data_IF_269026342447
#
_entry.id   IF_269026342447
#
_cell.length_a   1.000
_cell.length_b   1.000
_cell.length_c   1.000
_cell.angle_alpha   90.00
_cell.angle_beta   90.00
_cell.angle_gamma   90.00
#
_symmetry.space_group_name_H-M   'P 1'
#
loop_
_entity.id
_entity.type
_entity.pdbx_description
1 polymer ?
#
# COMPACT_ATOMS: atom_id res chain seq x y z
N UNK A 1 13.17 20.87 -17.57
CA UNK A 1 13.14 19.19 -16.51
C UNK A 1 12.02 18.19 -17.55
N UNK A 2 12.99 17.19 -17.38
CA UNK A 2 11.38 16.04 -17.94
C UNK A 2 10.56 15.70 -16.53
N UNK A 3 9.22 15.89 -16.67
CA UNK A 3 7.98 15.44 -16.09
C UNK A 3 7.63 14.04 -16.09
N UNK A 4 8.35 13.01 -15.13
CA UNK A 4 7.47 11.91 -15.73
C UNK A 4 6.25 11.57 -15.33
N UNK A 5 5.67 10.83 -15.86
CA UNK A 5 4.09 10.98 -15.76
C UNK A 5 3.57 9.77 -14.66
N UNK A 6 4.51 9.13 -14.58
CA UNK A 6 4.38 7.52 -13.08
C UNK A 6 5.81 7.60 -12.95
N UNK A 7 6.15 6.99 -11.52
CA UNK A 7 7.16 5.98 -10.80
C UNK A 7 6.56 5.35 -10.42
N UNK A 8 7.60 4.13 -10.79
CA UNK A 8 7.50 2.66 -9.78
C UNK A 8 8.39 2.46 -8.92
N UNK A 9 8.15 1.92 -7.95
CA UNK A 9 8.96 1.41 -6.76
C UNK A 9 8.54 -0.20 -6.96
N UNK A 10 9.58 -0.67 -6.69
CA UNK A 10 9.75 -2.43 -6.35
C UNK A 10 10.94 -3.04 -6.35
N UNK A 11 11.10 -3.73 -5.72
CA UNK A 11 13.13 -4.55 -5.71
C UNK A 11 12.99 -5.27 -7.12
N UNK A 12 11.94 -5.81 -7.83
CA UNK A 12 12.69 -6.26 -9.12
C UNK A 12 12.93 -5.52 -10.19
N UNK A 13 12.47 -3.89 -10.37
CA UNK A 13 12.89 -2.74 -11.22
C UNK A 13 14.47 -2.88 -11.45
N UNK A 14 14.45 -2.41 -12.94
CA UNK A 14 15.96 -1.95 -13.63
C UNK A 14 15.81 -0.73 -13.72
N UNK A 15 16.52 0.10 -13.09
CA UNK A 15 16.59 1.90 -13.32
C UNK A 15 16.66 2.38 -14.56
N UNK A 16 17.86 1.47 -15.21
CA UNK A 16 18.09 1.28 -16.57
C UNK A 16 16.86 1.09 -18.01
N UNK A 17 15.58 0.80 -17.39
CA UNK A 17 14.55 0.16 -18.28
C UNK A 17 13.59 1.39 -17.77
N UNK A 18 14.03 2.73 -17.36
CA UNK A 18 12.88 3.96 -17.10
C UNK A 18 13.15 4.66 -18.97
N UNK A 19 12.62 5.16 -19.05
CA UNK A 19 11.33 6.12 -19.96
C UNK A 19 11.25 7.35 -19.93
N UNK A 20 11.02 8.22 -20.89
CA UNK A 20 10.67 10.17 -20.70
C UNK A 20 9.54 10.13 -19.90
N UNK A 21 8.29 8.96 -19.55
CA UNK A 21 7.41 8.96 -19.43
C UNK A 21 7.35 8.10 -17.51
N UNK A 22 8.29 7.40 -17.57
CA UNK A 22 8.04 6.26 -16.58
C UNK A 22 9.56 5.85 -15.45
N UNK A 23 9.57 6.52 -14.71
CA UNK A 23 10.78 6.58 -13.94
C UNK A 23 10.33 5.33 -13.00
N UNK A 24 11.41 4.42 -13.02
CA UNK A 24 11.69 2.86 -12.23
C UNK A 24 12.80 3.21 -11.22
N UNK A 25 12.20 3.14 -10.22
CA UNK A 25 13.01 3.20 -8.78
C UNK A 25 12.96 1.72 -7.82
N UNK A 26 14.26 1.44 -8.09
CA UNK A 26 14.27 -0.52 -7.18
C UNK A 26 14.88 0.34 -5.90
N UNK A 27 13.63 -0.34 -5.34
CA UNK A 27 14.04 -0.14 -3.68
C UNK A 27 13.31 -1.62 -2.87
N UNK A 28 13.84 -1.83 -1.43
CA UNK A 28 13.17 -2.87 -0.63
C UNK A 28 12.30 -2.52 0.16
N UNK A 29 10.62 -2.58 -0.11
CA UNK A 29 9.92 -2.39 0.81
C UNK A 29 10.42 -2.83 1.90
N UNK A 30 10.95 -3.95 2.41
CA UNK A 30 10.90 -3.67 3.63
C UNK A 30 12.30 -3.51 4.67
N UNK A 31 12.56 -2.71 3.77
CA UNK A 31 13.30 -1.51 4.70
C UNK A 31 12.95 -0.05 4.67
N UNK A 32 12.48 0.02 5.72
CA UNK A 32 12.49 1.94 5.93
C UNK A 32 13.20 2.65 4.97
N UNK A 33 14.28 2.92 5.12
CA UNK A 33 15.19 4.10 4.22
C UNK A 33 14.92 3.89 3.20
N UNK A 34 15.00 2.65 2.55
CA UNK A 34 14.90 2.50 0.84
C UNK A 34 13.20 3.06 0.53
N UNK A 35 12.51 2.86 1.33
CA UNK A 35 10.95 3.37 1.32
C UNK A 35 11.16 5.08 1.04
N UNK A 36 11.78 5.62 1.90
CA UNK A 36 12.35 7.46 2.19
C UNK A 36 12.90 7.77 0.84
N UNK A 37 13.95 6.72 0.62
CA UNK A 37 15.19 7.21 -0.49
C UNK A 37 13.88 7.63 -1.30
N UNK A 38 13.52 6.28 -2.28
CA UNK A 38 12.54 6.59 -3.28
C UNK A 38 11.68 7.67 -3.14
N UNK A 39 10.43 8.13 -2.04
CA UNK A 39 10.36 9.42 -1.91
C UNK A 39 11.48 10.83 -2.72
N UNK A 40 12.37 10.60 -2.42
CA UNK A 40 13.54 11.86 -2.99
C UNK A 40 13.84 11.41 -3.93
N UNK A 41 14.05 10.57 -4.37
CA UNK A 41 13.95 10.39 -5.95
C UNK A 41 13.32 10.65 -6.50
N UNK A 42 11.45 10.57 -6.03
CA UNK A 42 11.04 10.82 -6.95
C UNK A 42 10.70 12.28 -6.95
N UNK A 43 10.64 13.26 -5.54
CA UNK A 43 10.39 14.67 -5.84
C UNK A 43 11.76 15.32 -6.37
N UNK A 44 12.89 14.88 -6.69
CA UNK A 44 14.03 15.02 -7.04
C UNK A 44 13.45 15.29 -8.43
N UNK A 45 13.25 14.19 -9.18
CA UNK A 45 12.72 13.96 -10.66
C UNK A 45 11.66 14.68 -10.93
N UNK A 46 10.70 13.97 -10.41
CA UNK A 46 9.07 14.75 -11.02
C UNK A 46 8.21 15.42 -9.99
N UNK A 47 9.12 16.23 -8.85
CA UNK A 47 8.18 16.75 -7.77
C UNK A 47 7.36 15.89 -7.17
N UNK A 48 6.46 16.80 -6.64
CA UNK A 48 5.02 16.34 -5.87
C UNK A 48 3.77 15.97 -6.47
N UNK A 49 4.05 14.38 -5.93
CA UNK A 49 3.05 13.16 -6.90
C UNK A 49 1.35 14.15 -5.87
N UNK A 50 1.03 13.95 -7.05
CA UNK A 50 -1.05 14.16 -6.68
C UNK A 50 -1.34 12.65 -6.25
N UNK A 51 -0.89 11.71 -7.16
CA UNK A 51 -2.16 10.42 -7.01
C UNK A 51 -0.40 9.44 -6.14
N UNK A 52 -0.67 8.21 -5.36
CA UNK A 52 0.08 7.18 -4.29
C UNK A 52 -0.52 6.43 -4.73
N UNK A 53 0.10 4.98 -4.85
CA UNK A 53 -0.74 3.93 -4.80
C UNK A 53 0.02 2.81 -4.42
N UNK A 54 0.61 2.30 -3.27
CA UNK A 54 0.52 1.08 -2.31
C UNK A 54 -0.19 0.22 -2.26
N UNK A 55 0.48 -0.81 -3.08
CA UNK A 55 0.19 -2.42 -3.58
C UNK A 55 1.42 -3.87 -2.83
N UNK A 56 2.65 -3.30 -2.50
CA UNK A 56 3.13 -4.19 -1.84
C UNK A 56 2.70 -4.95 -1.09
N UNK A 57 3.02 -6.57 -1.28
CA UNK A 57 2.63 -7.31 0.21
C UNK A 57 3.58 -8.36 -0.20
N UNK A 58 3.26 -9.23 1.08
CA UNK A 58 4.16 -10.09 1.39
C UNK A 58 3.10 -11.39 1.99
N UNK A 59 3.37 -12.87 2.65
CA UNK A 59 3.39 -13.55 3.00
C UNK A 59 4.11 -14.98 3.34
N UNK A 60 4.33 -15.04 4.60
CA UNK A 60 4.59 -16.56 4.81
C UNK A 60 4.09 -17.27 5.41
N UNK A 61 3.32 -18.24 4.58
CA UNK A 61 2.43 -19.41 5.37
C UNK A 61 3.55 -20.42 6.26
N UNK A 62 2.58 -20.47 7.44
CA UNK A 62 3.00 -21.00 8.56
C UNK A 62 1.94 -22.45 8.35
N UNK A 63 2.53 -23.64 8.71
CA UNK A 63 1.36 -24.45 8.93
C UNK A 63 0.75 -24.52 10.40
N UNK A 64 1.34 -23.80 11.08
CA UNK A 64 0.85 -23.73 12.50
C UNK A 64 1.20 -21.90 13.02
N UNK A 65 -0.14 -21.22 13.23
CA UNK A 65 -0.70 -19.79 12.73
C UNK A 65 0.65 -18.83 14.31
N UNK A 66 1.56 -19.22 15.13
CA UNK A 66 2.48 -19.35 15.54
C UNK A 66 3.92 -19.70 15.33
N UNK A 67 3.97 -20.70 14.39
CA UNK A 67 5.19 -21.52 13.77
C UNK A 67 5.95 -20.31 13.05
N UNK A 68 5.52 -18.95 12.39
CA UNK A 68 6.31 -18.13 11.88
C UNK A 68 7.41 -17.85 12.41
N UNK A 69 8.58 -17.94 11.94
CA UNK A 69 10.01 -17.38 12.24
C UNK A 69 10.01 -15.53 12.53
N UNK A 70 10.58 -14.97 13.53
CA UNK A 70 10.55 -13.72 13.82
C UNK A 70 11.24 -12.80 12.68
N UNK A 71 12.29 -13.21 11.99
CA UNK A 71 12.49 -12.55 10.55
C UNK A 71 12.04 -12.60 9.59
N UNK A 72 10.61 -13.49 9.30
CA UNK A 72 9.81 -13.88 8.61
C UNK A 72 8.28 -12.58 8.82
N UNK A 73 8.29 -13.09 9.91
CA UNK A 73 7.42 -11.96 10.99
C UNK A 73 7.83 -10.45 10.46
N UNK A 74 9.02 -9.88 11.05
CA UNK A 74 9.62 -8.61 11.12
C UNK A 74 9.68 -7.86 9.71
N UNK A 75 10.22 -8.94 8.38
CA UNK A 75 9.98 -8.54 6.89
C UNK A 75 8.67 -8.40 6.79
N UNK A 76 7.74 -9.34 7.01
CA UNK A 76 6.30 -9.51 6.74
C UNK A 76 5.61 -8.05 6.83
N UNK A 77 5.77 -7.63 8.19
CA UNK A 77 5.37 -6.40 9.16
C UNK A 77 5.86 -5.25 8.23
N UNK A 78 7.35 -4.76 7.72
CA UNK A 78 7.55 -4.26 7.26
C UNK A 78 7.06 -3.81 5.93
N UNK A 79 7.16 -4.98 4.89
CA UNK A 79 6.36 -4.84 3.74
C UNK A 79 4.30 -4.82 3.39
N UNK A 80 3.74 -5.46 4.51
CA UNK A 80 2.73 -5.02 4.64
C UNK A 80 1.64 -3.98 5.35
N UNK A 81 2.48 -3.02 6.54
CA UNK A 81 2.28 -1.98 7.07
C UNK A 81 3.43 -1.12 7.00
N UNK A 82 4.29 -1.24 7.48
CA UNK A 82 5.77 0.12 7.69
C UNK A 82 6.06 0.85 6.54
N UNK A 83 6.02 0.14 5.35
CA UNK A 83 6.41 1.03 4.17
C UNK A 83 5.08 2.08 3.84
N UNK A 84 3.62 1.39 4.11
CA UNK A 84 2.34 2.17 3.78
C UNK A 84 2.16 2.79 4.87
N UNK A 85 2.40 2.62 6.19
CA UNK A 85 2.57 4.09 6.72
C UNK A 85 3.51 5.07 6.41
N UNK A 86 4.83 4.77 6.33
CA UNK A 86 5.93 6.13 5.65
C UNK A 86 5.20 6.50 4.10
N UNK A 87 4.58 5.45 3.21
CA UNK A 87 4.42 6.27 2.00
C UNK A 87 3.26 7.60 2.19
N UNK A 88 2.13 6.70 3.17
CA UNK A 88 1.55 8.07 3.55
C UNK A 88 1.63 9.32 4.22
N UNK A 89 2.70 9.07 5.12
CA UNK A 89 2.92 10.19 6.06
C UNK A 89 3.65 10.97 4.69
N UNK A 90 4.47 10.45 3.67
CA UNK A 90 5.22 11.36 2.54
C UNK A 90 3.80 11.85 1.48
N UNK A 91 2.49 11.05 1.49
CA UNK A 91 2.36 11.35 0.34
C UNK A 91 1.31 12.73 1.27
N UNK A 92 1.01 12.92 2.63
CA UNK A 92 0.44 14.09 2.93
C UNK A 92 1.08 15.03 3.08
N UNK A 93 2.65 15.38 3.25
CA UNK A 93 4.04 16.11 3.41
C UNK A 93 3.35 16.63 2.10
N UNK A 94 3.90 16.17 1.01
CA UNK A 94 3.32 16.43 -0.71
C UNK A 94 2.70 16.78 -0.71
N UNK A 95 1.38 16.13 -0.58
CA UNK A 95 0.09 16.92 -0.73
C UNK A 95 -0.49 18.59 0.06
N UNK A 96 0.28 18.40 1.30
CA UNK A 96 0.45 19.55 1.55
C UNK A 96 0.91 21.35 0.74
N UNK A 97 1.99 20.71 -0.40
CA UNK A 97 2.49 21.87 -1.19
C UNK A 97 2.09 22.01 -1.84
N UNK A 98 1.15 21.04 -2.67
CA UNK A 98 0.04 21.27 -4.00
C UNK A 98 -1.19 22.22 -3.10
N UNK A 99 -1.34 22.91 -4.52
CA UNK A 99 -2.67 23.65 -4.69
C UNK A 99 -3.80 23.68 -3.86
N UNK A 100 -4.49 24.41 -3.47
CA UNK A 100 -5.98 23.78 -2.64
C UNK A 100 -6.91 23.61 -4.12
N UNK A 101 -6.42 23.31 -5.09
CA UNK A 101 -7.53 23.00 -6.33
C UNK A 101 -7.04 21.67 -7.05
N UNK A 102 -5.92 21.39 -6.07
CA UNK A 102 -5.41 20.20 -6.89
C UNK A 102 -6.04 18.94 -6.26
N UNK A 103 -6.49 18.03 -6.99
CA UNK A 103 -7.15 16.96 -6.27
C UNK A 103 -5.88 16.17 -6.05
N UNK A 104 -5.98 15.23 -5.06
CA UNK A 104 -5.10 14.63 -4.32
C UNK A 104 -5.45 12.88 -3.80
N UNK A 105 -4.70 11.91 -3.77
CA UNK A 105 -4.87 10.97 -3.91
C UNK A 105 -4.18 9.85 -3.36
N UNK A 106 -4.31 8.95 -2.23
CA UNK A 106 -3.84 7.86 -1.73
C UNK A 106 -4.65 6.55 -2.24
N UNK A 107 -4.30 5.51 -2.41
CA UNK A 107 -4.65 4.21 -2.90
C UNK A 107 -3.71 3.32 -2.14
N UNK A 108 -4.53 2.61 -1.15
CA UNK A 108 -4.31 1.53 -0.16
C UNK A 108 -4.61 0.22 -0.99
N UNK A 109 -3.81 -0.70 -1.56
CA UNK A 109 -5.00 -1.89 -1.77
C UNK A 109 -4.56 -3.01 -0.50
N UNK A 110 -6.13 -3.42 -0.42
CA UNK A 110 -6.22 -4.24 0.95
C UNK A 110 -6.81 -5.73 0.11
N UNK A 111 -7.05 -6.58 1.37
CA UNK A 111 -7.75 -7.88 0.51
C UNK A 111 -8.78 -8.14 1.21
N UNK A 112 -9.12 -9.14 1.76
CA UNK A 112 -10.24 -9.77 2.56
C UNK A 112 -10.18 -10.40 3.72
N UNK A 113 -8.49 -10.01 4.04
CA UNK A 113 -7.80 -10.15 5.38
C UNK A 113 -7.98 -8.76 6.47
N UNK A 114 -8.89 -8.33 5.33
CA UNK A 114 -9.55 -6.48 6.84
C UNK A 114 -10.72 -7.00 7.26
N UNK A 115 -11.31 -8.06 6.99
CA UNK A 115 -12.41 -8.25 7.28
C UNK A 115 -12.72 -9.92 7.92
N UNK A 116 -11.56 -10.68 7.88
CA UNK A 116 -11.93 -12.10 8.09
C UNK A 116 -10.54 -12.47 8.23
N UNK A 117 -10.09 -13.16 9.25
CA UNK A 117 -9.08 -13.34 10.00
C UNK A 117 -8.77 -14.62 9.23
N UNK A 118 -7.89 -15.35 8.72
CA UNK A 118 -7.45 -16.37 7.89
C UNK A 118 -6.02 -16.96 8.59
N UNK A 119 -6.17 -17.82 9.39
CA UNK A 119 -4.77 -18.26 10.73
C UNK A 119 -3.47 -18.44 10.03
N UNK A 120 -3.31 -19.25 8.56
CA UNK A 120 -2.07 -18.84 7.80
C UNK A 120 -1.84 -17.97 7.52
N UNK A 121 -2.83 -16.59 7.47
CA UNK A 121 -2.09 -15.50 7.12
C UNK A 121 -2.17 -14.44 8.18
N UNK A 122 -1.66 -15.22 8.88
CA UNK A 122 -2.10 -13.85 10.29
C UNK A 122 -0.69 -12.43 9.73
N UNK A 123 0.12 -12.81 9.87
CA UNK A 123 1.35 -11.66 9.58
C UNK A 123 0.69 -10.68 8.16
N UNK A 124 -0.10 -11.16 7.17
CA UNK A 124 -0.79 -10.58 6.31
C UNK A 124 -2.08 -9.76 6.14
N UNK A 125 -2.69 -10.73 7.93
CA UNK A 125 -4.14 -10.20 8.70
C UNK A 125 -3.75 -8.59 9.00
N UNK A 126 -2.41 -8.44 10.09
CA UNK A 126 -1.97 -7.92 10.96
C UNK A 126 -2.09 -6.10 9.94
N UNK A 127 -1.22 -5.98 8.76
CA UNK A 127 -1.15 -4.81 8.05
C UNK A 127 -2.44 -4.48 7.81
N UNK A 128 -3.18 -5.59 7.36
CA UNK A 128 -4.39 -5.09 6.23
C UNK A 128 -5.33 -4.79 7.48
N UNK A 129 -5.83 -5.42 8.27
CA UNK A 129 -6.87 -4.93 9.45
C UNK A 129 -6.60 -3.48 9.93
N UNK A 130 -5.43 -3.07 10.07
CA UNK A 130 -5.40 -1.79 10.85
C UNK A 130 -5.72 -0.56 10.52
N UNK A 131 -6.05 -0.75 8.45
CA UNK A 131 -6.31 0.17 8.04
C UNK A 131 -7.71 0.52 7.52
N UNK A 132 -8.23 -0.77 7.94
CA UNK A 132 -9.95 -1.20 7.50
C UNK A 132 -10.48 -0.94 9.05
N UNK A 133 -10.08 -1.16 10.04
CA UNK A 133 -10.36 -0.87 11.30
C UNK A 133 -10.67 0.38 12.26
N UNK A 134 -9.87 1.61 11.35
CA UNK A 134 -10.25 2.92 12.02
C UNK A 134 -11.72 3.48 11.81
N UNK A 135 -12.61 2.86 12.32
CA UNK A 135 -13.28 3.15 13.24
C UNK A 135 -13.47 4.43 14.29
N UNK A 136 -14.87 4.70 14.34
CA UNK A 136 -15.43 5.98 15.39
C UNK A 136 -15.75 5.10 16.39
N UNK A 137 -15.81 5.46 17.57
CA UNK A 137 -16.90 4.69 18.77
C UNK A 137 -17.89 3.85 18.57
N UNK A 138 -18.72 4.78 17.17
CA UNK A 138 -20.00 4.42 17.06
C UNK A 138 -20.21 3.77 15.82
N UNK A 139 -18.88 3.00 15.42
CA UNK A 139 -19.12 2.24 14.41
C UNK A 139 -19.01 2.90 12.85
N UNK A 140 -18.70 3.83 12.69
CA UNK A 140 -18.47 4.69 11.67
C UNK A 140 -16.82 4.82 11.09
N UNK A 141 -16.36 4.93 9.67
CA UNK A 141 -15.32 5.14 9.68
C UNK A 141 -14.95 6.87 9.99
N UNK A 142 -13.50 6.27 10.85
CA UNK A 142 -12.97 8.28 10.79
C UNK A 142 -12.58 8.37 9.62
N UNK A 143 -13.24 9.64 9.10
CA UNK A 143 -12.89 10.57 8.25
C UNK A 143 -11.67 10.95 8.33
N UNK A 144 -10.52 9.77 7.84
CA UNK A 144 -9.34 10.48 7.32
C UNK A 144 -9.63 11.31 6.32
N UNK A 145 -8.97 12.66 5.96
CA UNK A 145 -8.83 13.25 4.73
C UNK A 145 -9.55 12.51 3.49
N UNK A 146 -10.47 13.68 2.95
CA UNK A 146 -10.95 12.79 1.85
C UNK A 146 -10.40 12.32 0.26
N UNK A 147 -8.80 11.96 0.73
CA UNK A 147 -7.72 11.86 -0.06
C UNK A 147 -7.48 10.37 0.13
N UNK A 148 -7.58 9.93 1.13
CA UNK A 148 -7.81 8.51 1.15
C UNK A 148 -8.85 7.24 0.57
N UNK A 149 -8.17 6.79 -0.60
CA UNK A 149 -9.20 5.56 -0.71
C UNK A 149 -8.57 4.13 -0.18
N UNK A 150 -9.06 3.09 -0.14
CA UNK A 150 -8.69 1.48 0.14
C UNK A 150 -9.76 0.82 -1.12
N UNK A 151 -8.83 0.14 -1.98
CA UNK A 151 -8.98 -0.70 -3.22
C UNK A 151 -9.13 -2.26 -2.24
N UNK A 152 -10.00 -2.89 -1.67
CA UNK A 152 -10.18 -4.45 -1.64
C UNK A 152 -9.64 -5.07 -3.03
N UNK A 153 -9.03 -6.07 -3.13
CA UNK A 153 -8.20 -7.12 -4.19
C UNK A 153 -8.92 -8.61 -3.80
N UNK A 154 -10.03 -8.92 -4.25
CA UNK A 154 -10.47 -10.27 -3.76
C UNK A 154 -9.52 -11.38 -4.32
N UNK A 155 -9.48 -12.24 -3.03
CA UNK A 155 -8.68 -13.64 -3.45
C UNK A 155 -10.06 -14.54 -4.00
N UNK A 156 -9.72 -15.16 -5.04
CA UNK A 156 -10.21 -16.54 -5.81
C UNK A 156 -10.02 -17.60 -5.22
N UNK A 157 -10.90 -18.29 -4.23
CA UNK A 157 -10.55 -19.84 -4.40
C UNK A 157 -11.09 -20.56 -5.61
N UNK A 158 -10.41 -21.91 -5.85
CA UNK A 158 -10.19 -22.83 -6.99
C UNK A 158 -11.14 -23.19 -6.41
N UNK A 159 -12.84 -22.63 -6.08
CA UNK A 159 -14.04 -23.45 -5.81
C UNK A 159 -15.06 -23.03 -7.15
N UNK A 160 -15.48 -24.05 -8.24
CA UNK A 160 -16.48 -23.71 -8.95
C UNK A 160 -17.37 -22.61 -8.71
N UNK A 161 -17.98 -22.48 -7.62
CA UNK A 161 -19.52 -22.25 -7.35
C UNK A 161 -19.57 -21.02 -6.44
N UNK A 162 -18.38 -20.76 -6.06
CA UNK A 162 -18.51 -19.29 -5.11
C UNK A 162 -18.70 -18.16 -6.20
N UNK A 163 -19.73 -17.35 -6.63
CA UNK A 163 -19.88 -16.27 -6.94
C UNK A 163 -20.02 -15.49 -6.21
N UNK A 164 -18.76 -14.71 -5.84
CA UNK A 164 -18.27 -13.65 -4.77
C UNK A 164 -18.55 -11.95 -6.49
N UNK A 165 -19.50 -11.37 -5.74
CA UNK A 165 -19.61 -10.59 -6.54
C UNK A 165 -18.83 -8.86 -6.55
N UNK A 166 -17.76 -8.75 -7.22
CA UNK A 166 -17.01 -7.48 -6.83
C UNK A 166 -17.74 -6.55 -7.02
N UNK A 167 -17.39 -5.39 -6.55
CA UNK A 167 -17.48 -4.42 -6.72
C UNK A 167 -17.44 -3.63 -5.19
N UNK A 168 -16.90 -3.17 -4.60
CA UNK A 168 -17.25 -2.01 -3.14
C UNK A 168 -16.12 -1.22 -3.65
N UNK A 169 -16.46 0.41 -3.71
CA UNK A 169 -15.57 1.17 -3.71
C UNK A 169 -16.55 1.71 -2.32
N UNK A 170 -15.55 0.96 -1.05
CA UNK A 170 -15.29 1.88 -0.12
C UNK A 170 -15.01 3.51 0.51
N UNK A 171 -15.78 3.94 0.69
CA UNK A 171 -15.79 5.24 0.66
C UNK A 171 -16.20 6.36 -0.82
N UNK A 172 -17.61 6.98 -0.96
CA UNK A 172 -17.60 8.27 -1.12
C UNK A 172 -17.15 9.25 0.06
#
# INVERSE_FOLDING_TARGET
>A
SQTFALALVAQSLKEADSTDKQLNITSDLANPDDVVNAFTKVKKSAGHSKCQISSASTLTPANDTFALPLAAFDRDTAINVTNVCIAAQHATLGFSQLSDSASRTFIYTGNILNLTILPSFLDQCMGKFYYGDEQKADGRAKTQGPWLQILVKGIRSASPDDRYLYDRYLYR
#
